data_IF_938713687077
#
_entry.id   IF_938713687077
#
_cell.length_a   1.000
_cell.length_b   1.000
_cell.length_c   1.000
_cell.angle_alpha   90.00
_cell.angle_beta   90.00
_cell.angle_gamma   90.00
#
_symmetry.space_group_name_H-M   'P 1'
#
loop_
_entity.id
_entity.type
_entity.pdbx_description
1 polymer ?
#
# COMPACT_ATOMS: atom_id res chain seq x y z
N UNK A 1 13.08 -1.22 10.23
CA UNK A 1 12.84 -1.09 8.30
C UNK A 1 11.02 -1.12 8.33
N UNK A 2 10.59 -1.27 9.69
CA UNK A 2 9.34 -1.43 9.37
C UNK A 2 8.70 -0.26 9.56
N UNK A 3 9.16 0.89 9.83
CA UNK A 3 8.59 2.17 9.75
C UNK A 3 8.75 2.77 9.50
N UNK A 4 9.24 2.82 8.08
CA UNK A 4 9.52 3.96 6.75
C UNK A 4 8.32 3.06 5.83
N UNK A 5 8.03 1.96 5.40
CA UNK A 5 7.40 1.99 4.65
C UNK A 5 5.52 2.24 5.18
N UNK A 6 5.76 1.87 6.77
CA UNK A 6 4.19 2.51 7.18
C UNK A 6 3.90 4.26 7.08
N UNK A 7 4.70 4.67 7.37
CA UNK A 7 4.57 6.11 7.43
C UNK A 7 4.30 6.61 6.42
N UNK A 8 5.43 6.19 5.30
CA UNK A 8 5.14 6.60 3.90
C UNK A 8 3.63 6.19 3.11
N UNK A 9 3.18 5.32 3.64
CA UNK A 9 2.11 4.66 3.24
C UNK A 9 0.80 5.77 3.80
N UNK A 10 0.52 5.46 5.38
CA UNK A 10 -0.06 6.80 6.01
C UNK A 10 -0.17 8.00 5.33
N UNK A 11 1.12 8.70 5.40
CA UNK A 11 1.20 9.81 4.45
C UNK A 11 0.40 9.62 3.03
N UNK A 12 0.66 9.02 2.26
CA UNK A 12 0.40 9.13 0.78
C UNK A 12 -1.43 8.91 1.14
N UNK A 13 -1.98 8.02 1.82
CA UNK A 13 -3.25 7.50 2.03
C UNK A 13 -3.84 8.94 2.39
N UNK A 14 -3.26 9.36 3.66
CA UNK A 14 -3.62 10.63 4.42
C UNK A 14 -4.11 11.77 2.79
N UNK A 15 -2.92 12.24 2.18
CA UNK A 15 -3.11 12.89 0.97
C UNK A 15 -3.48 13.13 -0.23
N UNK A 16 -3.68 11.54 -0.16
CA UNK A 16 -4.26 10.99 -1.63
C UNK A 16 -5.45 10.62 -1.78
N UNK A 17 -6.25 10.11 -0.60
CA UNK A 17 -7.38 9.81 -0.29
C UNK A 17 -7.84 10.48 0.79
N UNK A 18 -7.16 10.66 1.61
CA UNK A 18 -8.60 11.28 2.74
C UNK A 18 -8.84 12.69 2.70
N UNK A 19 -7.72 13.77 2.48
CA UNK A 19 -7.85 15.23 2.33
C UNK A 19 -9.21 15.47 0.80
N UNK A 20 -8.78 14.66 -0.28
CA UNK A 20 -9.72 14.41 -1.23
C UNK A 20 -11.46 14.46 -0.95
N UNK A 21 -11.43 12.96 -0.15
CA UNK A 21 -12.88 12.82 0.39
C UNK A 21 -13.16 13.46 1.50
N UNK A 22 -12.41 13.85 2.30
CA UNK A 22 -13.08 15.34 3.15
C UNK A 22 -13.52 17.00 2.71
N UNK A 23 -12.58 17.09 1.65
CA UNK A 23 -12.84 18.13 0.89
C UNK A 23 -13.87 17.76 0.08
N UNK A 24 -14.54 17.15 -0.30
CA UNK A 24 -16.07 16.78 -1.12
C UNK A 24 -15.40 17.23 -2.68
N UNK A 25 -14.16 16.73 -3.45
CA UNK A 25 -13.53 17.25 -4.52
C UNK A 25 -14.08 15.94 -4.66
N UNK A 26 -13.88 14.65 -4.74
CA UNK A 26 -14.75 13.29 -5.16
C UNK A 26 -15.67 13.10 -5.52
N UNK A 27 -16.46 13.47 -6.45
CA UNK A 27 -18.22 13.28 -6.78
C UNK A 27 -18.16 11.56 -7.15
N UNK A 28 -17.45 11.10 -7.49
CA UNK A 28 -17.11 8.97 -7.49
C UNK A 28 -16.16 8.35 -6.43
N UNK A 29 -17.49 8.07 -5.47
CA UNK A 29 -17.35 7.11 -4.55
C UNK A 29 -16.39 5.89 -4.91
N UNK A 30 -16.20 5.00 -5.96
CA UNK A 30 -15.87 4.12 -6.87
C UNK A 30 -14.19 4.72 -7.42
N UNK A 31 -13.89 6.08 -7.69
CA UNK A 31 -13.03 6.14 -8.21
C UNK A 31 -12.15 6.74 -6.89
N UNK A 32 -12.53 6.83 -5.70
CA UNK A 32 -11.67 7.12 -4.51
C UNK A 32 -11.46 5.85 -4.26
N UNK A 33 -12.02 4.13 -4.21
CA UNK A 33 -11.81 3.17 -3.89
C UNK A 33 -10.51 2.70 -5.12
N UNK A 34 -10.73 2.78 -5.89
CA UNK A 34 -9.47 2.21 -7.30
C UNK A 34 -8.34 2.97 -6.53
N UNK A 35 -8.04 4.26 -5.79
CA UNK A 35 -7.47 5.11 -5.91
C UNK A 35 -6.66 4.53 -4.66
N UNK A 36 -7.33 4.52 -3.68
CA UNK A 36 -6.80 3.79 -1.97
C UNK A 36 -6.16 2.48 -2.32
N UNK A 37 -6.80 1.35 -3.04
CA UNK A 37 -6.29 -0.02 -3.69
C UNK A 37 -5.06 0.17 -4.58
N UNK A 38 -4.80 1.66 -5.89
CA UNK A 38 -3.95 1.45 -6.11
C UNK A 38 -2.43 1.65 -5.28
N UNK A 39 -2.92 2.69 -4.27
CA UNK A 39 -1.88 3.15 -3.37
C UNK A 39 -1.39 2.33 -2.17
N UNK A 40 -2.24 1.32 -1.91
CA UNK A 40 -1.99 0.21 -0.87
C UNK A 40 -0.92 -0.66 -1.89
N UNK A 41 -1.78 -0.63 -2.64
CA UNK A 41 -1.18 -2.14 -3.63
C UNK A 41 0.61 -1.58 -4.06
N UNK A 42 1.24 0.00 -4.35
CA UNK A 42 2.15 0.23 -4.19
C UNK A 42 2.91 0.74 -3.04
N UNK A 43 2.25 1.39 -2.18
CA UNK A 43 2.93 1.75 -1.15
C UNK A 43 3.31 0.57 0.36
N UNK A 44 1.81 0.09 0.07
CA UNK A 44 1.91 -1.01 0.88
C UNK A 44 2.48 -2.48 0.79
N UNK A 45 2.70 -2.69 -0.54
CA UNK A 45 3.01 -3.97 -0.59
C UNK A 45 4.29 -4.03 -1.58
N UNK A 46 3.93 -3.36 -2.66
CA UNK A 46 5.85 -3.07 -3.60
C UNK A 46 6.81 -2.62 -2.86
N UNK A 47 6.43 -1.53 -2.38
CA UNK A 47 7.59 -0.60 -1.35
C UNK A 47 8.02 -1.45 -0.51
N UNK A 48 7.75 -2.05 0.36
CA UNK A 48 8.29 -2.91 1.37
C UNK A 48 8.80 -4.38 0.89
N UNK A 49 8.41 -5.14 -0.29
CA UNK A 49 8.54 -5.84 -0.99
C UNK A 49 9.89 -5.85 -1.45
N UNK A 50 10.51 -4.44 -2.23
CA UNK A 50 11.51 -4.26 -3.15
C UNK A 50 12.71 -3.90 -2.13
N UNK A 51 12.24 -2.90 -0.93
CA UNK A 51 13.09 -2.87 0.35
C UNK A 51 13.83 -4.30 0.99
N UNK A 52 13.23 -5.26 0.72
CA UNK A 52 13.39 -6.38 1.65
C UNK A 52 14.62 -6.70 0.45
N UNK A 53 14.15 -7.64 -0.51
CA UNK A 53 14.84 -8.15 -1.27
C UNK A 53 16.45 -7.10 -1.82
N UNK A 54 15.95 -5.97 -1.43
CA UNK A 54 17.59 -5.25 -1.95
C UNK A 54 18.24 -4.61 -0.11
N UNK A 55 17.61 -5.02 0.35
CA UNK A 55 17.87 -5.18 2.07
C UNK A 55 18.85 -6.81 2.12
N UNK A 56 18.32 -7.46 1.97
CA UNK A 56 18.09 -9.40 1.91
C UNK A 56 19.74 -9.15 1.03
N UNK A 57 19.99 -8.28 -0.35
CA UNK A 57 20.87 -8.39 -1.52
C UNK A 57 22.09 -7.60 -0.69
N UNK A 58 21.41 -6.55 -0.13
CA UNK A 58 23.07 -5.69 0.86
C UNK A 58 23.49 -6.37 1.64
N UNK A 59 22.62 -7.36 2.77
CA UNK A 59 23.47 -8.20 3.65
C UNK A 59 23.98 -9.00 3.39
N UNK A 60 23.69 -9.98 2.21
CA UNK A 60 24.36 -10.47 1.89
C UNK A 60 25.43 -10.53 1.27
N UNK A 61 25.91 -9.37 0.34
CA UNK A 61 26.99 -8.98 -0.04
C UNK A 61 28.24 -8.85 1.77
N UNK A 62 27.61 -7.70 2.07
CA UNK A 62 28.33 -7.55 3.60
C UNK A 62 28.79 -8.85 3.83
N UNK A 63 28.02 -9.73 4.39
CA UNK A 63 28.50 -11.01 4.76
C UNK A 63 28.95 -12.32 3.84
N UNK A 64 28.77 -11.96 3.02
CA UNK A 64 30.00 -13.06 1.67
C UNK A 64 29.12 -14.14 1.45
N UNK A 65 27.57 -13.99 2.75
CA UNK A 65 26.82 -14.92 2.49
C UNK A 65 26.51 -15.83 1.48
N UNK A 66 26.22 -15.47 0.40
CA UNK A 66 25.79 -16.23 -1.11
C UNK A 66 26.35 -15.13 -2.08
N UNK A 67 26.92 -15.95 -3.06
CA UNK A 67 27.54 -15.05 -4.20
C UNK A 67 26.55 -14.57 -5.08
N UNK A 68 26.58 -13.32 -5.21
CA UNK A 68 25.65 -12.42 -6.20
C UNK A 68 26.06 -12.55 -6.86
N UNK A 69 25.02 -13.20 -8.31
CA UNK A 69 25.61 -12.79 -10.10
C UNK A 69 26.15 -11.27 -10.23
N UNK A 70 26.81 -11.07 -10.78
CA UNK A 70 27.28 -9.26 -11.52
C UNK A 70 26.39 -8.88 -12.33
N UNK A 71 25.66 -10.01 -13.12
CA UNK A 71 24.85 -9.59 -13.99
C UNK A 71 22.83 -9.61 -13.60
N UNK A 72 22.55 -8.51 -14.26
CA UNK A 72 21.03 -8.50 -13.79
C UNK A 72 20.41 -9.21 -13.83
N UNK A 73 20.49 -9.89 -14.78
CA UNK A 73 19.43 -11.08 -15.45
C UNK A 73 19.41 -11.92 -14.50
N UNK A 74 20.88 -12.57 -13.89
CA UNK A 74 21.02 -13.82 -12.66
C UNK A 74 20.83 -12.93 -11.58
N UNK A 75 20.65 -11.59 -11.18
CA UNK A 75 20.20 -11.21 -10.01
C UNK A 75 18.77 -11.63 -10.44
N UNK A 76 17.59 -11.16 -10.86
CA UNK A 76 16.38 -11.10 -10.64
C UNK A 76 15.95 -12.77 -10.98
N UNK A 77 16.73 -13.72 -11.63
CA UNK A 77 16.23 -15.56 -11.91
C UNK A 77 16.45 -15.67 -10.69
N UNK A 78 17.55 -15.17 -9.42
CA UNK A 78 18.15 -15.34 -8.44
C UNK A 78 16.89 -14.94 -7.21
N UNK A 79 16.18 -14.21 -6.96
CA UNK A 79 14.57 -13.47 -6.70
C UNK A 79 13.84 -14.18 -7.39
N UNK A 80 13.50 -14.04 -8.64
CA UNK A 80 12.39 -14.69 -8.75
C UNK A 80 12.37 -16.44 -8.56
N UNK A 81 13.51 -17.43 -8.16
CA UNK A 81 13.69 -18.44 -7.71
C UNK A 81 13.43 -18.43 -5.96
N UNK A 82 13.93 -17.45 -4.96
CA UNK A 82 13.25 -17.54 -3.98
C UNK A 82 11.62 -17.45 -3.81
N UNK A 83 11.61 -16.29 -4.64
CA UNK A 83 9.98 -15.98 -4.43
C UNK A 83 9.10 -16.91 -4.48
N UNK A 84 9.53 -17.84 -5.53
CA UNK A 84 8.58 -19.60 -6.03
C UNK A 84 8.06 -19.94 -5.32
N UNK A 85 8.44 -20.58 -4.57
CA UNK A 85 7.82 -21.52 -3.44
C UNK A 85 6.66 -20.62 -2.42
N UNK A 86 6.68 -19.29 -2.12
CA UNK A 86 6.26 -19.04 -1.44
C UNK A 86 5.38 -17.73 -2.19
N UNK A 87 4.82 -17.62 -3.61
CA UNK A 87 4.34 -16.81 -4.47
C UNK A 87 2.95 -16.69 -3.90
N UNK A 88 1.65 -18.29 -3.81
CA UNK A 88 0.87 -18.23 -2.94
C UNK A 88 0.37 -17.22 -2.19
N UNK A 89 1.31 -17.69 -0.73
CA UNK A 89 1.14 -16.69 -0.01
C UNK A 89 1.13 -15.27 0.16
N UNK A 90 2.20 -14.36 -0.92
CA UNK A 90 2.19 -13.07 -1.17
C UNK A 90 1.28 -12.75 -1.91
N UNK A 91 1.02 -13.40 -2.88
CA UNK A 91 -0.55 -12.87 -3.95
C UNK A 91 -1.92 -12.98 -2.68
N UNK A 92 -2.09 -13.93 -1.97
CA UNK A 92 -3.03 -13.57 -0.94
C UNK A 92 -2.95 -12.89 0.41
N UNK A 93 -1.93 -12.58 0.77
CA UNK A 93 -1.88 -11.36 1.17
C UNK A 93 -1.73 -9.78 0.33
N UNK A 94 -1.15 -10.02 -0.79
CA UNK A 94 -1.81 -8.74 -1.85
C UNK A 94 -2.77 -8.34 -1.41
N UNK A 95 -4.10 -9.41 -2.12
CA UNK A 95 -5.32 -9.45 -2.70
C UNK A 95 -6.07 -9.22 -1.20
N UNK A 96 -5.67 -9.56 -0.10
CA UNK A 96 -6.88 -9.21 1.35
C UNK A 96 -5.80 -7.44 1.45
N UNK A 97 -4.78 -7.09 1.34
CA UNK A 97 -4.63 -5.45 1.68
C UNK A 97 -5.32 -4.71 0.68
N UNK A 98 -5.36 -5.36 -0.46
CA UNK A 98 -6.22 -4.15 -1.31
C UNK A 98 -7.73 -4.38 -1.00
N UNK A 99 -8.31 -5.13 -0.36
CA UNK A 99 -9.75 -5.66 -0.04
C UNK A 99 -9.72 -4.86 1.08
N UNK A 100 -9.12 -4.69 1.89
CA UNK A 100 -8.91 -4.09 3.49
C UNK A 100 -8.85 -2.47 3.17
N UNK A 101 -8.08 -2.24 2.38
CA UNK A 101 -7.89 -0.50 2.11
C UNK A 101 -9.42 0.00 1.10
N UNK A 102 -9.72 -0.64 -0.09
CA UNK A 102 -11.29 -0.54 -0.39
C UNK A 102 -12.52 -0.44 0.69
N UNK A 103 -12.51 -1.16 1.79
CA UNK A 103 -13.46 -1.33 2.54
C UNK A 103 -13.19 -0.34 3.83
N UNK A 104 -11.88 0.32 4.09
CA UNK A 104 -11.73 1.52 4.68
C UNK A 104 -12.36 2.69 3.89
N UNK A 105 -11.85 2.77 2.71
CA UNK A 105 -12.13 3.91 2.31
C UNK A 105 -13.61 3.92 2.08
N UNK A 106 -13.89 3.16 2.39
CA UNK A 106 -15.64 2.75 2.27
C UNK A 106 -16.47 3.45 3.19
N UNK A 107 -16.00 3.15 4.73
CA UNK A 107 -15.99 3.61 5.24
C UNK A 107 -16.22 5.06 6.19
N UNK A 108 -14.65 5.57 5.73
CA UNK A 108 -14.41 6.98 5.68
C UNK A 108 -15.61 8.13 5.17
N UNK A 109 -15.95 7.25 3.73
CA UNK A 109 -16.57 8.24 2.77
C UNK A 109 -18.16 7.92 3.61
N UNK A 110 -18.55 6.62 3.94
CA UNK A 110 -19.94 7.41 4.58
C UNK A 110 -19.63 7.54 6.45
N UNK A 111 -18.16 7.45 6.97
CA UNK A 111 -18.55 9.03 8.11
C UNK A 111 -18.11 9.85 7.54
N UNK A 112 -17.66 10.52 6.52
CA UNK A 112 -18.13 11.89 6.16
C UNK A 112 -19.14 12.65 6.10
N UNK A 113 -20.10 11.95 5.52
CA UNK A 113 -21.20 12.42 4.96
C UNK A 113 -21.87 11.92 6.11
N UNK A 114 -22.13 10.91 6.88
CA UNK A 114 -22.80 11.17 8.36
C UNK A 114 -22.48 12.93 9.19
N UNK A 115 -21.10 13.15 9.34
CA UNK A 115 -20.64 14.46 9.71
C UNK A 115 -21.62 15.48 9.42
N UNK A 116 -20.79 15.91 7.91
CA UNK A 116 -21.57 16.85 7.17
C UNK A 116 -23.38 16.96 7.47
N UNK A 117 -23.81 15.79 7.35
CA UNK A 117 -25.61 15.55 7.63
C UNK A 117 -25.61 16.25 9.24
N UNK A 118 -25.05 15.89 10.07
CA UNK A 118 -25.04 16.00 11.43
C UNK A 118 -24.77 17.70 11.18
N UNK A 119 -23.09 18.40 11.17
CA UNK A 119 -23.51 20.08 10.52
C UNK A 119 -24.41 21.05 9.82
N UNK A 120 -24.94 20.01 9.06
CA UNK A 120 -26.35 20.90 8.39
C UNK A 120 -27.63 20.67 9.29
N UNK A 121 -27.74 19.50 9.79
CA UNK A 121 -28.86 19.90 10.89
C UNK A 121 -28.72 21.05 12.20
N UNK A 122 -27.70 20.91 12.47
CA UNK A 122 -27.27 21.97 13.69
C UNK A 122 -27.34 23.28 13.10
N UNK A 123 -27.01 23.76 12.12
CA UNK A 123 -27.33 24.57 11.33
C UNK A 123 -28.70 25.33 11.07
N UNK A 124 -29.61 23.89 10.40
CA UNK A 124 -31.02 24.58 10.27
C UNK A 124 -32.04 24.91 11.73
N UNK A 125 -31.37 24.35 12.82
CA UNK A 125 -32.62 24.27 13.98
C UNK A 125 -32.05 25.89 14.56
#
# INVERSE_FOLDING_TARGET
>A
MIVVPFLTTAAFQAVLVTVPITADRINCPLCAEIRAGCLQAGFGFVQPLLLSLLGCTALSKTFHTVATPPDWSGFMQMHARMLRPIHVPIVALFGLNIIAAMYVTQEQGKMSIRASQRLLGEFSG
#
